data_IF_391858231376
#
_entry.id   IF_391858231376
#
_cell.length_a   1.000
_cell.length_b   1.000
_cell.length_c   1.000
_cell.angle_alpha   90.00
_cell.angle_beta   90.00
_cell.angle_gamma   90.00
#
_symmetry.space_group_name_H-M   'P 1'
#
loop_
_entity.id
_entity.type
_entity.pdbx_description
1 polymer ?
#
# COMPACT_ATOMS: atom_id res chain seq x y z
N UNK A 1 -15.46 -18.34 -9.06
CA UNK A 1 -15.40 -17.53 -7.83
C UNK A 1 -14.78 -16.64 -7.91
N UNK A 2 -15.24 -15.34 -7.53
CA UNK A 2 -15.09 -14.13 -7.46
C UNK A 2 -14.72 -13.27 -5.91
N UNK A 3 -13.97 -12.42 -6.05
CA UNK A 3 -13.75 -11.53 -4.85
C UNK A 3 -15.37 -10.55 -4.34
N UNK A 4 -15.25 -10.70 -3.03
CA UNK A 4 -16.53 -9.68 -2.66
C UNK A 4 -16.25 -9.01 -1.66
N UNK A 5 -14.88 -8.47 -1.10
CA UNK A 5 -14.16 -7.60 -0.40
C UNK A 5 -14.98 -5.77 0.06
N UNK A 6 -14.98 -5.64 -1.96
CA UNK A 6 -15.15 -4.27 -2.05
C UNK A 6 -16.44 -3.87 -2.86
N UNK A 7 -17.39 -5.29 -2.47
CA UNK A 7 -19.12 -4.88 -3.42
C UNK A 7 -19.90 -4.34 -2.41
N UNK A 8 -19.52 -3.77 -1.59
CA UNK A 8 -20.32 -2.11 -1.22
C UNK A 8 -19.40 -1.22 -1.80
N UNK A 9 -18.53 -1.20 -2.14
CA UNK A 9 -17.84 0.69 -2.79
C UNK A 9 -18.47 0.53 -4.24
N UNK A 10 -19.46 2.01 -4.17
CA UNK A 10 -19.85 2.02 -5.34
C UNK A 10 -19.58 2.91 -6.50
N UNK A 11 -18.33 3.68 -5.94
CA UNK A 11 -17.37 4.35 -7.00
C UNK A 11 -16.35 3.57 -7.56
N UNK A 12 -16.01 3.99 -8.85
CA UNK A 12 -15.05 3.21 -9.43
C UNK A 12 -13.68 3.06 -8.79
N UNK A 13 -13.26 2.31 -8.92
CA UNK A 13 -11.54 2.06 -8.18
C UNK A 13 -10.44 2.99 -8.65
N UNK A 14 -9.32 3.52 -8.19
CA UNK A 14 -8.46 4.28 -8.72
C UNK A 14 -7.26 3.39 -9.40
N UNK A 15 -6.72 4.15 -10.42
CA UNK A 15 -5.70 3.43 -10.92
C UNK A 15 -4.44 3.83 -10.38
N UNK A 16 -3.45 2.96 -10.00
CA UNK A 16 -2.41 3.26 -9.62
C UNK A 16 -1.29 4.06 -10.55
N UNK A 17 -1.44 4.65 -11.70
CA UNK A 17 -1.22 5.88 -12.49
C UNK A 17 -1.68 7.35 -11.51
N UNK A 18 -2.86 7.24 -10.84
CA UNK A 18 -3.12 8.30 -10.33
C UNK A 18 -2.21 9.03 -8.73
N UNK A 19 -2.18 7.78 -8.46
CA UNK A 19 -1.51 7.82 -7.04
C UNK A 19 0.06 7.86 -6.87
N UNK A 20 0.66 8.08 -8.22
CA UNK A 20 2.20 8.28 -8.45
C UNK A 20 2.02 10.07 -8.34
N UNK A 21 1.65 10.79 -9.18
CA UNK A 21 1.54 12.13 -8.75
C UNK A 21 1.17 12.67 -7.29
N UNK A 22 0.03 12.19 -6.85
CA UNK A 22 -0.24 12.79 -6.03
C UNK A 22 0.86 12.54 -4.90
N UNK A 23 1.73 11.31 -4.72
CA UNK A 23 2.86 10.74 -3.67
C UNK A 23 3.99 11.78 -3.99
N UNK A 24 4.39 12.08 -5.12
CA UNK A 24 5.24 13.15 -6.03
C UNK A 24 5.44 14.45 -5.31
N UNK A 25 3.54 15.32 -5.54
CA UNK A 25 3.56 16.36 -4.65
C UNK A 25 3.67 16.27 -3.15
N UNK A 26 3.27 15.67 -2.47
CA UNK A 26 3.88 15.37 -1.17
C UNK A 26 5.09 15.37 -0.78
N UNK A 27 5.62 14.46 -1.22
CA UNK A 27 7.28 14.43 -1.15
C UNK A 27 7.92 16.08 -1.50
N UNK A 28 7.41 16.40 -2.65
CA UNK A 28 7.88 17.92 -2.86
C UNK A 28 7.94 19.10 -1.83
N UNK A 29 6.44 18.44 -1.30
CA UNK A 29 6.12 19.98 -0.43
C UNK A 29 6.47 19.88 0.87
N UNK A 30 7.18 18.03 1.36
CA UNK A 30 7.92 18.19 2.91
C UNK A 30 9.23 19.27 2.52
N UNK A 31 9.64 19.93 3.36
CA UNK A 31 10.84 20.22 3.83
C UNK A 31 12.38 19.11 4.75
N UNK A 32 11.60 18.47 4.80
CA UNK A 32 12.37 17.64 5.66
C UNK A 32 12.33 15.73 5.51
N UNK A 33 12.74 15.44 6.33
CA UNK A 33 13.21 13.98 6.04
C UNK A 33 11.52 12.89 5.38
N UNK A 34 11.44 12.42 4.24
CA UNK A 34 10.08 11.29 4.02
C UNK A 34 10.73 10.01 4.33
N UNK A 35 9.67 9.50 5.00
CA UNK A 35 9.67 7.90 5.33
C UNK A 35 8.64 7.54 4.74
N UNK A 36 8.26 6.52 3.55
CA UNK A 36 6.97 5.52 3.24
C UNK A 36 7.06 4.31 3.56
N UNK A 37 6.53 3.77 3.60
CA UNK A 37 5.72 2.57 4.20
C UNK A 37 4.88 2.19 3.23
N UNK A 38 5.06 0.50 2.45
CA UNK A 38 3.80 0.16 1.54
C UNK A 38 4.47 -1.27 1.44
N UNK A 39 3.76 -1.83 1.09
CA UNK A 39 3.80 -3.59 0.85
C UNK A 39 5.20 -4.08 -0.05
N UNK A 40 5.77 -4.23 0.49
CA UNK A 40 6.94 -5.39 -0.29
C UNK A 40 6.59 -6.13 -1.83
N UNK A 41 5.87 -6.29 -1.79
CA UNK A 41 5.27 -7.13 -3.25
C UNK A 41 4.62 -5.91 -3.94
N UNK A 42 4.30 -4.88 -4.01
CA UNK A 42 3.70 -3.80 -4.34
C UNK A 42 4.76 -3.03 -5.27
N UNK A 43 5.59 -3.69 -6.35
CA UNK A 43 6.76 -3.29 -7.01
C UNK A 43 6.24 -1.98 -7.85
N UNK A 44 5.46 -1.95 -8.30
CA UNK A 44 4.51 -0.82 -8.79
C UNK A 44 4.89 0.29 -8.34
N UNK A 45 3.91 0.59 -6.74
CA UNK A 45 3.90 1.43 -5.47
C UNK A 45 5.80 1.98 -5.29
N UNK A 46 6.01 0.52 -5.26
CA UNK A 46 7.57 1.12 -4.74
C UNK A 46 8.62 1.87 -5.72
N UNK A 47 8.71 1.59 -7.16
CA UNK A 47 9.24 2.18 -8.12
C UNK A 47 8.63 3.58 -7.96
N UNK A 48 6.94 3.89 -8.67
CA UNK A 48 6.68 5.24 -8.54
C UNK A 48 6.65 6.10 -7.21
N UNK A 49 7.04 5.67 -5.87
CA UNK A 49 7.76 6.37 -4.92
C UNK A 49 9.01 6.76 -5.03
N UNK A 50 9.67 5.59 -5.19
CA UNK A 50 11.01 6.01 -5.96
C UNK A 50 11.48 7.44 -7.17
N UNK A 51 11.19 6.86 -7.78
CA UNK A 51 11.22 7.96 -9.14
C UNK A 51 9.77 9.12 -8.37
N UNK A 52 9.70 9.69 -7.61
CA UNK A 52 8.77 10.53 -7.11
C UNK A 52 10.05 10.91 -6.00
N UNK A 53 11.03 10.63 -5.23
CA UNK A 53 11.55 10.78 -4.63
C UNK A 53 13.34 11.31 -5.35
N UNK A 54 13.26 10.49 -6.51
CA UNK A 54 14.59 11.21 -7.11
C UNK A 54 14.14 12.31 -8.22
N UNK A 55 12.52 12.77 -8.65
CA UNK A 55 12.10 13.90 -9.03
C UNK A 55 12.14 14.55 -8.12
N UNK A 56 11.90 14.86 -6.79
CA UNK A 56 12.34 15.88 -5.80
C UNK A 56 13.92 16.12 -5.56
N UNK A 57 14.50 15.54 -6.03
CA UNK A 57 15.86 15.78 -6.14
C UNK A 57 16.27 15.13 -4.35
N UNK A 58 15.74 14.11 -4.18
CA UNK A 58 16.47 13.22 -3.30
C UNK A 58 17.01 11.91 -3.07
N UNK A 59 18.11 11.70 -2.26
CA UNK A 59 18.24 10.31 -2.89
C UNK A 59 17.57 9.00 -2.11
N UNK A 60 17.31 8.01 -2.79
CA UNK A 60 15.97 7.15 -2.16
C UNK A 60 17.08 6.02 -1.35
N UNK A 61 16.30 5.19 -0.27
CA UNK A 61 17.41 4.35 0.44
C UNK A 61 16.08 3.07 0.46
N UNK A 62 16.16 2.16 0.10
CA UNK A 62 15.21 0.87 0.68
C UNK A 62 15.90 0.08 2.23
N UNK A 63 14.83 0.23 3.28
CA UNK A 63 15.22 -0.30 4.08
C UNK A 63 13.85 -1.57 4.67
N UNK A 64 14.51 -2.68 4.31
CA UNK A 64 14.16 -4.08 4.59
C UNK A 64 14.19 -4.50 3.53
N UNK A 65 14.70 -5.68 4.38
CA UNK A 65 15.13 -7.12 3.10
C UNK A 65 14.41 -8.04 1.82
N UNK A 66 12.95 -8.07 2.34
CA UNK A 66 12.62 -8.25 1.47
C UNK A 66 11.74 -7.25 0.38
N UNK A 67 11.61 -6.13 0.36
CA UNK A 67 11.70 -4.85 -0.57
C UNK A 67 12.60 -4.80 -1.06
N UNK A 68 14.22 -5.30 -1.05
CA UNK A 68 15.39 -4.99 -1.74
C UNK A 68 15.35 -6.46 -2.43
N UNK A 69 15.08 -7.46 -2.01
CA UNK A 69 14.83 -8.75 -2.73
C UNK A 69 13.75 -8.99 -3.88
N UNK A 70 12.48 -8.13 -3.73
CA UNK A 70 11.68 -7.80 -4.36
C UNK A 70 11.91 -7.30 -5.71
N UNK A 71 12.50 -5.92 -5.28
CA UNK A 71 13.17 -5.52 -6.79
C UNK A 71 14.13 -6.04 -7.54
N UNK A 72 15.51 -6.86 -6.60
CA UNK A 72 16.25 -7.29 -7.25
C UNK A 72 15.61 -8.27 -8.46
N UNK A 73 14.56 -9.18 -7.67
CA UNK A 73 14.06 -10.00 -8.68
C UNK A 73 12.85 -9.81 -9.68
N UNK A 74 12.49 -8.39 -9.55
CA UNK A 74 11.45 -8.01 -10.63
C UNK A 74 13.00 -7.57 -11.78
N UNK A 75 13.80 -7.62 -11.24
CA UNK A 75 14.93 -6.80 -12.31
C UNK A 75 15.22 -7.84 -13.24
N UNK A 76 15.70 -8.83 -12.18
CA UNK A 76 16.17 -10.17 -12.83
C UNK A 76 14.78 -10.65 -13.89
N UNK A 77 13.64 -10.83 -13.19
CA UNK A 77 12.80 -11.25 -14.29
C UNK A 77 12.61 -10.41 -15.18
N UNK A 78 12.88 -9.19 -15.60
CA UNK A 78 12.27 -8.16 -16.40
C UNK A 78 10.87 -7.88 -16.25
N UNK A 79 10.45 -8.17 -15.53
CA UNK A 79 9.52 -7.38 -14.58
C UNK A 79 9.34 -5.95 -14.55
N UNK A 80 10.49 -5.31 -14.42
CA UNK A 80 11.32 -3.82 -13.85
C UNK A 80 12.38 -3.84 -15.30
N UNK A 81 12.24 -2.82 -16.20
CA UNK A 81 13.16 -2.99 -16.95
C UNK A 81 14.61 -2.12 -16.61
N UNK A 82 13.59 -1.14 -15.51
CA UNK A 82 14.67 -0.03 -14.27
C UNK A 82 14.10 0.10 -13.06
N UNK A 83 15.60 0.42 -12.49
CA UNK A 83 14.77 1.16 -11.38
C UNK A 83 15.50 3.04 -11.06
N UNK A 84 15.31 3.67 -10.04
CA UNK A 84 15.98 4.62 -10.06
C UNK A 84 17.32 3.92 -8.79
N UNK A 85 18.34 4.64 -8.82
CA UNK A 85 19.62 4.20 -8.40
C UNK A 85 19.20 4.36 -6.37
N UNK A 86 19.27 3.45 -5.80
CA UNK A 86 19.23 3.85 -4.16
C UNK A 86 20.61 3.52 -3.75
N UNK A 87 20.94 4.57 -2.05
CA UNK A 87 22.13 4.79 -1.73
C UNK A 87 21.58 3.76 -0.60
N UNK A 88 23.15 3.28 -0.11
CA UNK A 88 22.96 1.88 1.28
C UNK A 88 22.17 2.61 2.07
N UNK A 89 22.09 1.73 3.65
CA UNK A 89 21.41 2.24 4.91
C UNK A 89 22.76 3.53 5.60
N UNK A 90 24.11 2.67 5.06
CA UNK A 90 25.55 3.32 5.74
C UNK A 90 25.45 4.98 5.27
N UNK A 91 25.32 4.87 3.74
CA UNK A 91 25.86 6.42 3.08
C UNK A 91 24.24 7.53 3.51
N UNK A 92 23.19 6.39 4.00
CA UNK A 92 21.73 7.76 4.16
C UNK A 92 21.84 8.11 5.49
N UNK A 93 22.98 8.17 6.12
CA UNK A 93 23.71 8.88 7.69
C UNK A 93 23.67 9.44 7.31
N UNK A 94 24.97 10.09 6.17
CA UNK A 94 25.24 11.54 5.74
C UNK A 94 24.73 12.13 4.88
N UNK A 95 23.83 11.81 4.66
CA UNK A 95 22.39 12.56 3.89
C UNK A 95 21.67 13.80 4.68
N UNK A 96 21.75 15.01 4.07
CA UNK A 96 20.90 15.81 5.26
C UNK A 96 19.51 15.56 4.56
N UNK A 97 19.00 15.78 5.84
CA UNK A 97 17.00 14.96 5.93
C UNK A 97 16.28 15.21 4.93
N UNK A 98 16.40 16.92 4.53
CA UNK A 98 15.71 17.79 3.54
C UNK A 98 16.01 16.73 1.63
N UNK A 99 17.32 15.89 2.29
CA UNK A 99 17.43 15.71 0.48
C UNK A 99 17.43 13.88 0.78
N UNK A 100 16.38 13.60 1.78
CA UNK A 100 16.70 12.16 2.04
C UNK A 100 14.98 11.54 2.12
N UNK A 101 14.89 9.94 1.08
CA UNK A 101 13.49 9.46 0.80
C UNK A 101 13.80 8.12 1.63
N UNK A 102 13.36 7.90 2.86
CA UNK A 102 13.70 6.47 2.53
C UNK A 102 12.15 5.61 2.61
N UNK A 103 11.94 4.59 1.76
CA UNK A 103 11.19 3.65 1.77
C UNK A 103 11.07 2.42 2.87
N UNK A 104 10.08 2.31 3.45
CA UNK A 104 10.75 1.43 4.69
C UNK A 104 9.43 -0.08 4.36
N UNK A 105 9.82 -1.06 5.10
CA UNK A 105 8.56 -2.23 5.47
C UNK A 105 8.06 -1.77 6.45
N UNK A 106 6.97 -2.63 6.57
CA UNK A 106 6.55 -2.62 8.07
C UNK A 106 4.83 -1.53 7.64
N UNK A 107 3.74 -1.55 6.94
CA UNK A 107 3.12 -1.27 6.90
C UNK A 107 1.68 -1.69 7.39
N UNK A 108 1.79 -3.22 7.87
CA UNK A 108 0.33 -3.88 8.58
C UNK A 108 1.01 -3.39 10.29
N UNK A 109 1.82 -3.09 10.98
CA UNK A 109 2.12 -2.78 12.25
C UNK A 109 3.21 -3.71 12.45
N UNK A 110 4.08 -4.65 11.60
CA UNK A 110 5.00 -5.44 11.52
C UNK A 110 5.93 -5.17 12.80
N UNK A 111 5.86 -6.26 14.49
CA UNK A 111 6.76 -5.53 15.35
C UNK A 111 8.35 -5.66 14.76
N UNK A 112 8.52 -6.37 13.92
CA UNK A 112 10.20 -6.14 13.50
C UNK A 112 10.50 -5.49 12.19
N UNK A 113 9.48 -4.99 11.80
CA UNK A 113 10.00 -3.69 10.90
C UNK A 113 10.59 -2.52 10.98
N UNK A 114 10.89 -2.25 9.80
CA UNK A 114 11.61 -0.99 9.55
C UNK A 114 10.98 0.35 10.24
N UNK A 115 9.76 0.30 9.65
CA UNK A 115 8.37 1.30 10.34
C UNK A 115 8.24 1.32 11.98
N UNK A 116 8.46 0.08 12.51
CA UNK A 116 8.23 -0.61 13.54
C UNK A 116 9.40 0.54 14.52
N UNK A 117 10.55 -0.18 14.40
CA UNK A 117 11.60 0.41 14.96
C UNK A 117 12.16 1.64 14.39
N UNK A 118 11.59 2.13 13.66
CA UNK A 118 12.09 4.22 13.76
C UNK A 118 10.89 4.71 14.82
N UNK A 119 9.66 4.32 14.95
CA UNK A 119 8.71 5.00 15.50
C UNK A 119 8.93 4.52 17.52
N UNK A 120 9.08 3.02 17.30
CA UNK A 120 10.25 3.26 18.60
C UNK A 120 11.89 4.01 19.13
N UNK A 121 12.00 4.46 17.90
CA UNK A 121 13.44 5.06 18.30
C UNK A 121 14.32 5.61 16.95
N UNK A 122 15.03 4.51 16.77
CA UNK A 122 15.96 4.57 16.04
C UNK A 122 15.96 3.31 14.95
N UNK A 123 15.92 3.27 13.81
CA UNK A 123 16.50 2.29 12.70
C UNK A 123 17.88 2.45 11.90
N UNK A 124 19.18 1.79 12.04
CA UNK A 124 19.96 1.70 11.49
C UNK A 124 20.92 2.82 11.61
N UNK A 125 20.81 3.68 12.59
CA UNK A 125 21.10 5.05 12.73
C UNK A 125 20.54 6.26 13.05
N UNK A 126 19.39 6.14 11.82
CA UNK A 126 18.59 6.95 11.45
C UNK A 126 17.39 7.17 12.30
N UNK A 127 17.24 8.63 13.22
CA UNK A 127 16.20 9.04 13.53
C UNK A 127 15.36 9.90 12.74
N UNK A 128 13.52 9.77 13.35
CA UNK A 128 12.48 10.74 13.14
C UNK A 128 12.40 11.56 14.07
N UNK A 129 12.08 13.01 14.32
CA UNK A 129 12.02 14.13 14.84
C UNK A 129 10.83 15.06 14.13
N UNK A 130 10.47 16.14 14.85
CA UNK A 130 9.35 17.00 14.31
C UNK A 130 9.61 17.64 13.33
N UNK A 131 8.83 17.85 12.04
CA UNK A 131 8.21 18.16 10.70
C UNK A 131 8.99 17.06 9.83
N UNK A 132 9.59 15.74 10.45
CA UNK A 132 9.08 14.68 9.25
C UNK A 132 8.21 14.42 8.75
N UNK A 133 8.35 13.71 7.53
CA UNK A 133 6.85 13.05 6.73
C UNK A 133 6.98 11.56 7.05
N UNK A 134 5.80 10.56 7.59
CA UNK A 134 5.42 9.43 7.39
C UNK A 134 4.51 8.95 6.52
N UNK A 135 4.69 8.37 5.93
CA UNK A 135 3.24 8.48 4.81
C UNK A 135 3.42 6.77 4.46
N UNK A 136 1.87 6.58 5.14
CA UNK A 136 1.82 5.38 4.54
C UNK A 136 0.80 5.12 3.68
N UNK A 137 1.26 4.58 2.29
CA UNK A 137 1.08 4.59 0.79
C UNK A 137 0.39 3.14 1.11
N UNK A 138 -0.51 2.49 1.68
CA UNK A 138 -1.20 1.11 1.84
C UNK A 138 -2.38 1.25 2.80
N UNK A 139 -3.19 0.30 2.88
CA UNK A 139 -4.99 0.40 3.59
C UNK A 139 -4.09 -0.59 4.68
N UNK A 140 -4.44 -0.26 5.86
CA UNK A 140 -4.34 -1.27 6.66
C UNK A 140 -5.92 -2.70 6.82
N UNK A 141 -5.06 -3.97 6.72
CA UNK A 141 -5.61 -5.03 6.75
C UNK A 141 -6.60 -5.27 7.65
N UNK A 142 -7.36 -5.54 8.06
CA UNK A 142 -8.74 -5.77 9.30
C UNK A 142 -7.52 -6.83 9.85
N UNK A 143 -7.94 -6.46 11.14
CA UNK A 143 -7.00 -7.20 12.42
C UNK A 143 -5.58 -6.69 12.54
N UNK A 144 -5.50 -5.58 12.04
CA UNK A 144 -3.92 -5.21 11.93
C UNK A 144 -3.84 -3.64 12.50
N UNK A 145 -5.28 -3.10 13.06
CA UNK A 145 -5.05 -1.93 13.29
C UNK A 145 -4.57 -1.20 14.44
N UNK A 146 -4.33 -2.38 15.47
CA UNK A 146 -4.08 -2.11 16.77
C UNK A 146 -2.48 -2.04 16.46
N UNK A 147 -1.47 -2.82 15.70
CA UNK A 147 -0.53 -2.41 15.58
C UNK A 147 -0.19 -1.16 14.69
N UNK A 148 -0.53 -0.55 13.80
CA UNK A 148 -0.59 0.38 12.61
C UNK A 148 -1.14 1.75 13.39
N UNK A 149 -1.76 1.73 14.29
CA UNK A 149 -1.82 2.98 15.07
C UNK A 149 -1.10 2.94 16.23
N UNK A 150 -0.61 2.22 16.84
CA UNK A 150 0.73 2.06 17.68
C UNK A 150 2.01 2.93 16.65
N UNK A 151 1.95 2.14 16.11
CA UNK A 151 3.18 2.99 14.95
C UNK A 151 2.63 4.12 14.94
N UNK A 152 1.70 5.11 14.24
CA UNK A 152 1.20 6.08 14.37
C UNK A 152 1.13 7.22 15.56
N UNK A 153 0.61 6.22 16.97
CA UNK A 153 0.62 7.54 18.05
C UNK A 153 2.07 7.68 18.25
N UNK A 154 3.17 6.70 18.40
CA UNK A 154 4.82 6.77 18.60
C UNK A 154 5.70 8.06 17.61
N UNK A 155 4.62 8.12 16.50
CA UNK A 155 5.18 8.85 15.91
C UNK A 155 4.97 10.14 15.47
N UNK A 156 3.45 10.51 15.93
CA UNK A 156 2.81 11.65 16.59
C UNK A 156 3.85 12.42 17.92
N UNK A 157 4.20 11.19 18.82
CA UNK A 157 4.47 11.87 20.10
C UNK A 157 5.79 12.27 19.80
N UNK A 158 6.22 12.37 18.44
CA UNK A 158 7.98 12.76 17.90
C UNK A 158 7.71 13.93 17.40
N UNK A 159 6.34 14.36 16.92
CA UNK A 159 6.22 15.78 16.24
C UNK A 159 6.35 15.03 14.47
N UNK A 160 6.02 14.15 14.06
CA UNK A 160 6.39 13.52 12.96
C UNK A 160 4.65 13.81 12.27
N UNK A 161 4.90 14.52 10.99
CA UNK A 161 3.60 14.33 10.55
C UNK A 161 3.20 12.87 9.46
N UNK A 162 1.89 12.29 10.14
CA UNK A 162 1.53 11.14 9.44
C UNK A 162 0.40 11.26 8.42
N UNK A 163 0.99 11.02 7.17
CA UNK A 163 -0.47 10.05 6.10
C UNK A 163 -0.45 9.14 5.81
N UNK A 164 -1.84 9.18 5.67
CA UNK A 164 -2.24 7.67 5.20
C UNK A 164 -3.32 7.86 4.24
N UNK A 165 -4.05 6.81 3.88
CA UNK A 165 -5.20 6.61 2.73
C UNK A 165 -6.52 7.38 2.99
N UNK A 166 -6.69 7.76 4.44
CA UNK A 166 -7.67 8.95 4.92
C UNK A 166 -7.46 9.99 4.77
N UNK A 167 -6.42 10.61 4.36
CA UNK A 167 -5.57 11.88 4.05
C UNK A 167 -5.60 12.41 3.14
N UNK A 168 -6.00 11.39 1.74
CA UNK A 168 -5.31 12.02 0.59
C UNK A 168 -5.48 10.57 -0.52
N UNK A 169 -5.14 10.52 -2.12
CA UNK A 169 -5.37 9.42 -2.67
C UNK A 169 -3.68 9.06 -3.03
N UNK A 170 -3.03 8.13 -1.79
CA UNK A 170 -1.94 7.72 -1.85
C UNK A 170 -1.91 6.43 -1.72
N UNK A 171 -2.94 5.77 -2.03
CA UNK A 171 -3.27 4.03 -1.91
C UNK A 171 -4.54 4.06 -2.83
N UNK A 172 -4.34 2.79 -3.50
CA UNK A 172 -5.61 1.87 -4.82
C UNK A 172 -5.46 0.66 -3.76
N UNK A 173 -7.00 0.29 -3.56
CA UNK A 173 -7.08 -1.09 -3.08
C UNK A 173 -6.52 -2.33 -4.23
N UNK A 174 -6.10 -3.01 -4.08
CA UNK A 174 -5.90 -4.37 -5.33
C UNK A 174 -7.42 -5.33 -5.00
N UNK A 175 -8.53 -4.81 -4.27
CA UNK A 175 -9.68 -5.56 -4.62
C UNK A 175 -10.72 -4.84 -5.50
N UNK A 176 -11.32 -5.02 -6.56
CA UNK A 176 -12.33 -5.22 -7.64
C UNK A 176 -13.32 -4.21 -6.45
N UNK A 177 -13.77 -2.30 -6.90
CA UNK A 177 -15.21 -2.49 -6.43
C UNK A 177 -16.57 -2.86 -7.01
N UNK A 178 -17.47 -2.40 -6.61
CA UNK A 178 -19.09 -2.89 -7.44
C UNK A 178 -19.26 -2.25 -8.85
N UNK A 179 -19.06 -1.16 -9.24
CA UNK A 179 -18.67 -1.41 -10.70
C UNK A 179 -17.42 -2.42 -11.49
N UNK A 180 -16.32 -2.81 -10.99
CA UNK A 180 -15.78 -3.27 -12.24
C UNK A 180 -15.96 -4.86 -11.41
N UNK A 181 -16.29 -4.99 -10.36
CA UNK A 181 -17.46 -6.26 -10.61
C UNK A 181 -18.19 -6.66 -10.85
N UNK A 182 -19.41 -5.97 -11.55
CA UNK A 182 -20.31 -5.86 -12.80
C UNK A 182 -20.05 -5.81 -13.75
N UNK A 183 -18.83 -5.20 -14.47
CA UNK A 183 -18.07 -5.38 -15.70
C UNK A 183 -17.22 -6.79 -15.95
N UNK A 184 -17.01 -7.29 -14.77
CA UNK A 184 -16.51 -8.47 -14.47
C UNK A 184 -16.92 -9.76 -15.05
N UNK A 185 -18.76 -9.71 -14.40
CA UNK A 185 -19.45 -10.74 -14.78
C UNK A 185 -20.02 -10.32 -16.52
N UNK A 186 -19.91 -9.20 -16.95
CA UNK A 186 -20.31 -8.94 -18.32
C UNK A 186 -19.92 -9.28 -18.87
N UNK A 187 -18.26 -9.34 -19.13
CA UNK A 187 -17.05 -9.93 -19.95
C UNK A 187 -16.79 -11.29 -19.98
N UNK A 188 -16.96 -12.18 -18.30
CA UNK A 188 -16.79 -13.49 -18.38
C UNK A 188 -17.62 -13.99 -18.33
N UNK A 189 -19.12 -13.44 -18.13
CA UNK A 189 -20.31 -14.02 -18.60
C UNK A 189 -20.82 -15.76 -17.64
N UNK A 190 -20.43 -15.79 -16.76
CA UNK A 190 -20.27 -16.96 -16.21
C UNK A 190 -21.78 -17.56 -15.78
N UNK A 191 -21.79 -18.89 -16.03
CA UNK A 191 -22.60 -19.75 -15.47
C UNK A 191 -22.95 -19.91 -14.41
N UNK A 192 -22.40 -19.65 -13.29
CA UNK A 192 -22.81 -19.95 -11.64
C UNK A 192 -21.42 -18.74 -10.91
N UNK A 193 -22.13 -18.13 -10.00
CA UNK A 193 -21.46 -17.43 -9.49
C UNK A 193 -21.05 -17.86 -7.80
N UNK A 194 -19.57 -18.03 -7.92
CA UNK A 194 -19.61 -18.38 -5.92
C UNK A 194 -18.67 -17.32 -5.60
N UNK A 195 -19.50 -15.86 -3.97
CA UNK A 195 -18.71 -15.29 -4.13
C UNK A 195 -17.75 -15.45 -2.59
N UNK A 196 -16.45 -15.21 -2.50
CA UNK A 196 -15.61 -15.51 -2.04
C UNK A 196 -14.88 -13.97 -1.32
N UNK A 197 -13.98 -14.04 -0.30
CA UNK A 197 -13.58 -13.37 0.17
C UNK A 197 -14.59 -12.47 1.56
N UNK A 198 -14.28 -11.66 2.28
CA UNK A 198 -14.73 -10.73 3.05
C UNK A 198 -16.13 -11.41 4.16
N UNK A 199 -16.91 -10.71 4.92
CA UNK A 199 -17.87 -11.22 6.38
C UNK A 199 -19.48 -11.58 5.08
N UNK A 200 -20.03 -12.36 5.64
CA UNK A 200 -21.23 -13.01 4.94
C UNK A 200 -22.14 -11.78 4.20
N UNK A 201 -22.08 -10.73 4.90
CA UNK A 201 -22.81 -9.24 4.10
C UNK A 201 -22.53 -9.12 2.86
N UNK A 202 -21.08 -9.59 2.50
CA UNK A 202 -20.16 -9.09 1.79
C UNK A 202 -20.70 -10.08 0.21
N UNK A 203 -20.44 -11.34 0.54
CA UNK A 203 -20.75 -12.32 0.10
C UNK A 203 -22.37 -12.76 -0.55
N UNK A 204 -23.13 -12.28 0.46
CA UNK A 204 -24.50 -11.44 0.24
C UNK A 204 -25.07 -10.62 -0.71
N UNK A 205 -24.12 -9.77 -0.32
CA UNK A 205 -24.34 -8.67 -1.82
C UNK A 205 -23.62 -8.81 -2.86
N UNK A 206 -22.78 -9.92 -2.93
CA UNK A 206 -22.70 -10.11 -4.38
C UNK A 206 -23.13 -11.63 -5.20
N UNK A 207 -23.81 -11.67 -4.28
CA UNK A 207 -24.68 -12.84 -4.73
C UNK A 207 -25.95 -11.85 -5.76
N UNK A 208 -26.53 -10.87 -4.67
CA UNK A 208 -27.90 -9.96 -5.27
C UNK A 208 -26.78 -9.15 -6.51
N UNK A 209 -25.69 -8.65 -6.64
CA UNK A 209 -24.63 -8.32 -7.96
C UNK A 209 -25.06 -9.32 -8.98
N UNK A 210 -24.57 -10.55 -9.10
CA UNK A 210 -24.73 -12.02 -10.02
C UNK A 210 -26.29 -12.26 -10.20
N UNK A 211 -27.13 -12.15 -9.20
CA UNK A 211 -28.58 -12.39 -9.71
C UNK A 211 -29.15 -11.03 -10.38
N UNK A 212 -29.11 -9.95 -10.13
CA UNK A 212 -28.75 -8.99 -10.99
C UNK A 212 -28.63 -8.42 -12.20
N UNK A 213 -27.31 -9.34 -12.93
CA UNK A 213 -27.25 -9.78 -14.18
C UNK A 213 -27.63 -10.94 -14.67
N UNK A 214 -28.58 -11.64 -14.69
CA UNK A 214 -28.98 -13.02 -14.36
C UNK A 214 -28.19 -14.01 -14.10
N UNK A 215 -26.98 -13.75 -13.92
CA UNK A 215 -25.96 -14.92 -13.07
C UNK A 215 -26.45 -15.88 -12.47
N UNK A 216 -26.72 -17.28 -12.39
CA UNK A 216 -27.05 -18.08 -11.08
C UNK A 216 -26.19 -17.63 -10.06
N UNK A 217 -26.43 -17.55 -8.48
CA UNK A 217 -25.49 -17.60 -7.75
C UNK A 217 -25.76 -18.39 -6.03
N UNK A 218 -24.56 -18.69 -5.69
CA UNK A 218 -24.64 -19.32 -4.40
C UNK A 218 -24.18 -18.49 -3.05
N UNK A 219 -24.38 -18.00 -2.09
CA UNK A 219 -23.57 -17.94 -0.75
C UNK A 219 -23.49 -19.15 -0.34
N UNK A 220 -21.72 -19.25 -0.21
CA UNK A 220 -21.70 -21.05 0.58
C UNK A 220 -20.46 -19.95 1.74
N UNK A 221 -20.51 -20.94 2.75
CA UNK A 221 -19.23 -20.20 3.83
C UNK A 221 -18.25 -21.40 4.14
N UNK A 222 -17.62 -21.27 4.57
CA UNK A 222 -16.52 -22.31 4.83
C UNK A 222 -17.24 -23.47 5.68
N UNK A 223 -16.56 -24.76 4.66
CA UNK A 223 -17.15 -25.83 5.04
C UNK A 223 -18.75 -26.21 4.28
N UNK A 224 -19.63 -25.06 4.01
CA UNK A 224 -20.52 -26.12 3.23
C UNK A 224 -20.06 -26.12 2.05
N UNK A 225 -20.93 -27.50 1.18
CA UNK A 225 -21.05 -28.01 0.05
C UNK A 225 -21.59 -27.88 -0.88
N UNK A 226 -21.22 -27.46 -1.76
CA UNK A 226 -21.63 -26.84 -3.21
C UNK A 226 -21.66 -27.81 -4.40
#
# INVERSE_FOLDING_TARGET
>A
ICDSTNVFSASVGRSESEVGPEIRKLIQACSNLVVTTTFASNIARIKSIAEAGEAAGRSVCLMGRAMKRMIEAALETGILSEFPTVISPEDAKSIPKENLLLIVTGSQGERRAASSQLANGKYQGITLSEGDLFLFSSKTIPGNERGVIKIINQLSEKGVDVVDDSSGNYHVSGHANRPELSILHDIVSPQFLLPMHGEHRHLREHVKLGESKGVSALLATNGAMV
#
